data_IF_906129575857
#
_entry.id   IF_906129575857
#
_cell.length_a   1.000
_cell.length_b   1.000
_cell.length_c   1.000
_cell.angle_alpha   90.00
_cell.angle_beta   90.00
_cell.angle_gamma   90.00
#
_symmetry.space_group_name_H-M   'P 1'
#
loop_
_entity.id
_entity.type
_entity.pdbx_description
1 polymer ?
#
# COMPACT_ATOMS: atom_id res chain seq x y z
N UNK A 1 -25.20 20.09 -17.19
CA UNK A 1 -24.42 18.58 -16.93
C UNK A 1 -22.95 18.57 -16.30
N UNK A 2 -23.32 18.73 -14.57
CA UNK A 2 -22.68 18.80 -14.01
C UNK A 2 -22.51 17.50 -12.99
N UNK A 3 -21.47 16.76 -13.94
CA UNK A 3 -21.08 15.39 -13.15
C UNK A 3 -20.40 15.53 -11.98
N UNK A 4 -20.97 15.06 -10.35
CA UNK A 4 -20.29 15.08 -9.13
C UNK A 4 -19.10 13.83 -9.80
N UNK A 5 -17.67 14.24 -9.74
CA UNK A 5 -17.23 13.05 -10.27
C UNK A 5 -16.50 12.80 -8.10
N UNK A 6 -17.24 11.95 -8.09
CA UNK A 6 -16.53 11.38 -6.54
C UNK A 6 -15.21 10.86 -6.77
N UNK A 7 -14.44 11.67 -5.88
CA UNK A 7 -13.07 11.54 -6.00
C UNK A 7 -12.59 9.88 -6.41
N UNK A 8 -12.02 9.45 -7.13
CA UNK A 8 -11.49 7.96 -7.15
C UNK A 8 -10.62 7.57 -5.54
N UNK A 9 -11.51 6.37 -4.96
CA UNK A 9 -11.34 5.41 -4.24
C UNK A 9 -9.73 5.14 -4.39
N UNK A 10 -9.69 5.03 -3.44
CA UNK A 10 -7.63 4.56 -3.48
C UNK A 10 -7.40 3.73 -3.95
N UNK A 11 -8.36 2.18 -4.11
CA UNK A 11 -8.64 1.25 -4.99
C UNK A 11 -8.27 1.47 -6.62
N UNK A 12 -9.53 2.07 -7.16
CA UNK A 12 -9.44 2.90 -8.03
C UNK A 12 -8.05 3.19 -8.63
N UNK A 13 -7.18 4.01 -7.93
CA UNK A 13 -6.03 4.95 -8.21
C UNK A 13 -4.85 3.85 -8.70
N UNK A 14 -4.88 2.79 -7.59
CA UNK A 14 -3.95 1.87 -7.29
C UNK A 14 -4.70 1.25 -8.74
N UNK A 15 -5.71 0.38 -9.15
CA UNK A 15 -5.72 -0.22 -10.46
C UNK A 15 -5.38 0.70 -11.55
N UNK A 16 -5.54 1.97 -11.67
CA UNK A 16 -4.90 2.84 -12.90
C UNK A 16 -3.52 2.76 -12.63
N UNK A 17 -2.97 2.79 -11.57
CA UNK A 17 -1.35 2.42 -11.44
C UNK A 17 -0.93 1.36 -11.95
N UNK A 18 -1.57 0.66 -11.70
CA UNK A 18 -1.43 -1.52 -12.32
C UNK A 18 -1.58 -1.34 -13.56
N UNK A 19 -2.34 -0.58 -14.24
CA UNK A 19 -2.82 -0.61 -15.60
C UNK A 19 -1.97 0.73 -16.23
N UNK A 20 -1.73 1.60 -16.26
CA UNK A 20 -1.03 2.72 -16.76
C UNK A 20 0.46 2.98 -16.57
N UNK A 21 1.07 2.31 -15.33
CA UNK A 21 2.12 2.50 -15.31
C UNK A 21 3.06 1.07 -14.42
N UNK A 22 2.14 -0.03 -15.40
CA UNK A 22 3.01 -1.53 -14.75
C UNK A 22 4.22 -1.87 -14.57
N UNK A 23 5.50 -1.19 -15.88
CA UNK A 23 6.67 -1.50 -15.81
C UNK A 23 7.58 -0.02 -15.67
N UNK A 24 6.76 0.89 -14.68
CA UNK A 24 7.28 2.83 -14.58
C UNK A 24 7.65 2.40 -13.08
N UNK A 25 8.96 2.97 -13.49
CA UNK A 25 9.06 3.06 -11.68
C UNK A 25 8.34 4.01 -10.83
N UNK A 26 7.62 3.99 -9.85
CA UNK A 26 5.99 4.38 -9.35
C UNK A 26 6.84 4.86 -8.04
N UNK A 27 8.15 4.01 -7.25
CA UNK A 27 8.60 4.47 -5.75
C UNK A 27 9.87 4.21 -6.24
N UNK A 28 11.19 5.25 -5.48
CA UNK A 28 12.29 5.34 -5.45
C UNK A 28 12.31 5.53 -4.20
N UNK A 29 13.76 5.01 -3.56
CA UNK A 29 14.56 4.94 -3.00
C UNK A 29 15.79 4.56 -2.29
N UNK A 30 16.91 5.86 -2.81
CA UNK A 30 17.91 5.14 -2.63
C UNK A 30 18.29 4.17 -3.80
N UNK A 31 19.05 3.30 -4.20
CA UNK A 31 19.20 1.91 -5.19
C UNK A 31 18.03 1.07 -5.48
N UNK A 32 17.37 1.47 -4.30
CA UNK A 32 15.69 0.43 -4.87
C UNK A 32 14.35 1.40 -5.68
N UNK A 33 13.67 0.64 -6.93
CA UNK A 33 13.13 0.90 -7.10
C UNK A 33 12.14 -0.10 -7.30
N UNK A 34 10.38 0.17 -7.45
CA UNK A 34 9.20 -0.24 -7.25
C UNK A 34 8.66 -0.27 -8.66
N UNK A 35 8.18 -0.51 -9.82
CA UNK A 35 7.22 -0.41 -10.42
C UNK A 35 5.85 -0.63 -10.46
N UNK A 36 4.88 -0.03 -10.91
CA UNK A 36 3.48 0.13 -10.63
C UNK A 36 2.94 -1.30 -10.25
N UNK A 37 3.63 -2.21 -10.59
CA UNK A 37 3.13 -3.59 -10.42
C UNK A 37 3.22 -4.03 -9.38
N UNK A 38 4.70 -3.80 -8.96
CA UNK A 38 5.28 -4.48 -7.62
C UNK A 38 4.97 -3.53 -6.52
N UNK A 39 4.63 -2.41 -6.67
CA UNK A 39 3.70 -1.52 -5.56
C UNK A 39 2.76 -1.96 -5.69
N UNK A 40 1.88 -2.02 -6.52
CA UNK A 40 0.36 -2.41 -5.96
C UNK A 40 -0.03 -3.68 -5.44
N UNK A 41 1.29 -5.27 -5.71
CA UNK A 41 1.06 -6.20 -5.34
C UNK A 41 1.74 -5.85 -4.02
N UNK A 42 2.19 -4.97 -3.57
CA UNK A 42 2.89 -5.03 -1.84
C UNK A 42 1.58 -4.73 -1.12
N UNK A 43 0.52 -3.74 -1.77
CA UNK A 43 -0.24 -2.96 -1.06
C UNK A 43 -1.36 -4.05 -0.81
N UNK A 44 -1.43 -4.73 -1.73
CA UNK A 44 -3.01 -6.29 -2.13
C UNK A 44 -1.90 -7.12 -0.54
N UNK A 45 -0.51 -7.12 -0.48
CA UNK A 45 0.02 -8.28 0.52
C UNK A 45 -0.48 -7.93 1.79
N UNK A 46 -0.53 -6.12 1.85
CA UNK A 46 -0.56 -5.64 2.94
C UNK A 46 -1.55 -5.63 3.19
N UNK A 47 -2.98 -5.58 2.79
CA UNK A 47 -4.22 -5.72 2.80
C UNK A 47 -4.66 -7.06 3.15
N UNK A 48 -3.96 -8.26 2.59
CA UNK A 48 -4.31 -9.13 3.14
C UNK A 48 -3.52 -9.66 4.14
N UNK A 49 -2.51 -9.44 4.23
CA UNK A 49 -2.15 -9.29 6.20
C UNK A 49 -2.65 -8.85 7.13
N UNK A 50 -3.34 -7.68 6.93
CA UNK A 50 -3.89 -6.59 7.68
C UNK A 50 -5.51 -7.64 8.17
N UNK A 51 -6.30 -7.96 6.91
CA UNK A 51 -7.16 -8.41 7.14
C UNK A 51 -7.28 -10.07 7.77
N UNK A 52 -5.58 -10.98 7.78
CA UNK A 52 -5.29 -12.38 8.61
C UNK A 52 -5.50 -11.81 9.88
N UNK A 53 -4.66 -10.33 9.96
CA UNK A 53 -4.59 -10.38 11.91
C UNK A 53 -6.19 -9.40 12.62
N UNK A 54 -7.74 -9.75 11.68
CA UNK A 54 -8.80 -9.88 12.04
C UNK A 54 -9.21 -8.14 12.03
N UNK A 55 -8.35 -7.08 11.07
CA UNK A 55 -8.83 -6.13 11.22
C UNK A 55 -10.11 -6.03 10.04
N UNK A 56 -11.33 -5.36 10.82
CA UNK A 56 -12.55 -4.75 9.89
C UNK A 56 -12.98 -3.92 9.32
N UNK A 57 -13.56 -3.76 8.43
CA UNK A 57 -13.82 -2.15 8.15
C UNK A 57 -14.13 -1.45 8.83
N UNK A 58 -13.60 -0.37 9.00
CA UNK A 58 -14.18 0.94 10.37
C UNK A 58 -13.33 0.56 11.44
N UNK A 59 -12.24 -0.27 11.63
CA UNK A 59 -11.09 -0.61 12.94
C UNK A 59 -10.33 1.13 12.50
N UNK A 60 -9.88 1.39 13.68
CA UNK A 60 -9.09 2.75 13.66
C UNK A 60 -7.30 1.99 13.44
N UNK A 61 -6.20 2.12 12.54
CA UNK A 61 -5.46 1.74 12.91
C UNK A 61 -4.37 2.77 12.65
N UNK A 62 -3.22 3.13 14.10
CA UNK A 62 -2.13 4.04 14.09
C UNK A 62 -0.82 2.94 13.28
N UNK A 63 -0.35 3.92 12.53
CA UNK A 63 0.68 3.26 11.53
C UNK A 63 2.03 4.24 11.61
N UNK A 64 3.28 4.17 12.08
CA UNK A 64 4.48 4.23 12.71
C UNK A 64 5.72 3.68 11.69
N UNK A 65 5.79 4.29 10.76
CA UNK A 65 6.79 3.68 9.72
C UNK A 65 7.66 4.80 9.35
N UNK A 66 9.04 4.41 9.18
CA UNK A 66 10.57 4.92 8.66
C UNK A 66 9.83 5.32 7.10
N UNK A 67 10.05 6.53 6.68
CA UNK A 67 10.22 6.65 5.15
C UNK A 67 11.27 5.72 4.48
N UNK A 68 11.27 4.63 4.37
CA UNK A 68 11.99 3.77 4.08
C UNK A 68 10.99 3.13 2.96
N UNK A 69 11.49 2.75 1.55
CA UNK A 69 10.92 1.75 0.81
C UNK A 69 9.13 1.29 0.87
N UNK A 70 8.08 1.58 0.67
CA UNK A 70 6.97 0.70 0.10
C UNK A 70 6.64 -0.53 0.65
N UNK A 71 7.78 -1.10 0.23
CA UNK A 71 8.07 -2.88 0.75
C UNK A 71 8.28 -3.18 2.44
N UNK A 72 8.49 -1.74 2.89
CA UNK A 72 8.82 -1.74 4.56
C UNK A 72 7.72 -1.59 5.33
N UNK A 73 6.56 -2.02 4.71
CA UNK A 73 5.20 -2.63 5.79
C UNK A 73 5.92 -4.18 6.48
N UNK A 74 6.89 -4.71 5.70
CA UNK A 74 7.81 -5.68 5.92
C UNK A 74 8.43 -5.62 7.59
N UNK A 75 8.13 -4.02 8.21
CA UNK A 75 8.66 -4.05 9.34
C UNK A 75 7.51 -3.66 10.23
N UNK A 76 6.70 -3.89 10.12
CA UNK A 76 5.37 -3.82 10.64
C UNK A 76 4.92 -4.78 12.04
N UNK A 77 5.28 -6.10 11.96
CA UNK A 77 5.68 -7.52 12.90
C UNK A 77 6.46 -8.09 13.63
N UNK A 78 8.22 -6.95 13.23
CA UNK A 78 8.76 -7.46 14.28
C UNK A 78 8.89 -6.11 15.19
N UNK A 79 8.79 -6.61 16.19
CA UNK A 79 9.04 -6.12 17.56
C UNK A 79 7.91 -5.20 18.10
N UNK A 80 6.44 -6.27 18.72
CA UNK A 80 6.09 -6.16 19.68
C UNK A 80 6.16 -7.92 20.40
N UNK A 81 7.47 -8.40 20.45
CA UNK A 81 7.24 -9.50 21.67
C UNK A 81 8.47 -9.34 21.98
N UNK A 82 7.84 -8.41 23.60
CA UNK A 82 9.23 -8.67 24.85
C UNK A 82 8.65 -9.44 25.67
N UNK A 83 9.22 -10.97 25.80
CA UNK A 83 8.73 -12.00 26.83
C UNK A 83 7.47 -12.86 26.73
#
# INVERSE_FOLDING_TARGET
MTGSFSEPHICQCLNRIAALRRSSPVVIYGERWQTGQQFVDSVLHLAGGLWRLGLAPGDVVAISAFNRCPSALFAYFQSTSPN
#
